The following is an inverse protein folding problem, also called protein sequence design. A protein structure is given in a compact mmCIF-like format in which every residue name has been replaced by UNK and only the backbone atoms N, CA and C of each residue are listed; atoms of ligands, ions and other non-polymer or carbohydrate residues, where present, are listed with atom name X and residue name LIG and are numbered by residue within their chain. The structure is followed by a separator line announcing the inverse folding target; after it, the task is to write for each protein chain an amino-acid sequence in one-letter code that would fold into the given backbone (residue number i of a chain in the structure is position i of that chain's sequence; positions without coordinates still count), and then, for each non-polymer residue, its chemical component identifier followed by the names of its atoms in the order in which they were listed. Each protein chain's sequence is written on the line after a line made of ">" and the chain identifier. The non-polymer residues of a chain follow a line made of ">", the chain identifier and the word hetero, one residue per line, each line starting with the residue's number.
data_IF_761272917803
#
_entry.id   IF_761272917803
#
_cell.length_a   1.000
_cell.length_b   1.000
_cell.length_c   1.000
_cell.angle_alpha   90.00
_cell.angle_beta   90.00
_cell.angle_gamma   90.00
#
_symmetry.space_group_name_H-M   'P 1'
#
loop_
_entity.id
_entity.type
_entity.pdbx_description
1 polymer ?
#
# COMPACT_ATOMS: atom_id res chain seq x y z
N UNK A 1 31.10 2.00 16.60
CA UNK A 1 29.96 0.79 15.90
C UNK A 1 30.64 0.12 14.61
N UNK A 2 31.61 0.91 14.02
CA UNK A 2 31.41 0.55 12.54
C UNK A 2 32.63 -0.81 12.23
N UNK A 3 33.43 -0.88 13.68
CA UNK A 3 33.96 -2.13 13.45
C UNK A 3 33.26 -3.57 14.10
N UNK A 4 31.96 -3.66 14.55
CA UNK A 4 31.40 -4.50 14.85
C UNK A 4 30.21 -4.55 13.95
N UNK A 5 29.36 -3.49 13.00
CA UNK A 5 28.87 -3.42 11.78
C UNK A 5 29.22 -2.80 11.21
N UNK A 6 30.23 -3.96 10.45
CA UNK A 6 30.31 -3.17 8.67
C UNK A 6 29.67 -2.65 8.10
N UNK A 7 28.44 -3.59 7.60
CA UNK A 7 26.94 -3.22 7.13
C UNK A 7 26.82 -1.41 7.11
N UNK A 8 26.96 -1.29 8.22
CA UNK A 8 26.62 0.34 8.31
C UNK A 8 27.98 1.30 7.66
N UNK A 9 29.21 0.63 7.48
CA UNK A 9 30.22 1.56 6.49
C UNK A 9 29.89 1.40 5.20
N UNK A 10 29.53 0.22 4.74
CA UNK A 10 28.87 -0.13 3.49
C UNK A 10 28.07 0.62 2.40
N UNK A 11 26.87 1.09 3.67
CA UNK A 11 25.60 1.85 3.76
C UNK A 11 26.07 2.95 3.88
N UNK A 12 26.91 3.71 4.11
CA UNK A 12 26.75 4.93 5.17
C UNK A 12 26.44 6.26 4.50
N UNK A 13 26.66 6.08 3.01
CA UNK A 13 26.25 7.59 2.04
C UNK A 13 25.06 7.28 1.94
N UNK A 14 24.14 5.50 1.80
CA UNK A 14 22.40 5.55 1.30
C UNK A 14 22.25 6.19 3.12
N UNK A 15 22.45 5.75 4.18
CA UNK A 15 22.10 5.85 4.95
C UNK A 15 21.63 7.58 5.77
N UNK A 16 22.82 8.23 5.03
CA UNK A 16 23.16 9.70 4.92
C UNK A 16 22.17 10.21 4.04
N UNK A 17 21.91 10.02 2.78
CA UNK A 17 21.32 10.70 1.88
C UNK A 17 19.67 10.16 2.49
N UNK A 18 19.39 9.06 2.93
CA UNK A 18 18.06 8.85 3.29
C UNK A 18 17.69 9.81 4.49
N UNK A 19 18.52 9.95 5.34
CA UNK A 19 18.47 10.54 6.76
C UNK A 19 18.45 12.24 5.97
N UNK A 20 18.97 12.59 5.53
CA UNK A 20 18.83 14.28 4.80
C UNK A 20 17.69 14.14 3.91
N UNK A 21 17.30 13.16 3.37
CA UNK A 21 15.74 13.32 2.70
C UNK A 21 14.60 13.18 3.55
N UNK A 22 14.71 12.92 4.88
CA UNK A 22 13.95 12.94 5.36
C UNK A 22 13.43 13.97 6.55
N UNK A 23 14.65 14.33 6.41
CA UNK A 23 15.10 15.71 7.35
C UNK A 23 14.44 16.76 7.11
N UNK A 24 15.35 16.87 5.49
CA UNK A 24 14.38 18.09 4.50
C UNK A 24 12.96 17.92 4.26
N UNK A 25 12.08 17.09 4.10
CA UNK A 25 10.76 16.51 3.99
C UNK A 25 10.09 17.22 5.67
N UNK A 26 11.11 16.66 6.97
CA UNK A 26 10.02 16.84 8.19
C UNK A 26 10.07 18.61 8.30
N UNK A 27 11.37 19.28 7.49
CA UNK A 27 11.75 20.70 8.33
C UNK A 27 10.97 21.20 7.28
N UNK A 28 10.40 21.16 6.34
CA UNK A 28 9.29 21.60 5.48
C UNK A 28 8.41 21.67 5.87
N UNK A 29 7.58 20.37 6.63
CA UNK A 29 6.33 20.20 7.15
C UNK A 29 5.97 21.02 8.31
N UNK A 30 7.20 21.31 9.26
CA UNK A 30 7.00 22.24 10.00
C UNK A 30 6.91 23.19 9.77
N UNK A 31 7.97 23.96 8.81
CA UNK A 31 7.51 25.30 8.70
C UNK A 31 6.61 25.49 8.45
N UNK A 32 5.70 25.28 7.57
CA UNK A 32 4.53 25.48 6.91
C UNK A 32 3.93 25.29 8.10
N UNK A 33 3.34 24.31 9.20
CA UNK A 33 2.70 24.42 10.37
C UNK A 33 2.71 25.19 11.64
N UNK A 34 4.32 25.33 11.55
CA UNK A 34 4.55 26.50 12.47
C UNK A 34 3.52 28.00 12.04
N UNK A 35 3.56 28.41 10.86
CA UNK A 35 3.05 29.49 9.88
C UNK A 35 1.59 29.34 9.88
N UNK A 36 1.00 28.34 10.03
CA UNK A 36 -0.19 28.10 10.30
C UNK A 36 -0.91 27.93 11.76
N UNK A 37 -0.08 27.40 12.38
CA UNK A 37 -0.33 27.56 13.95
C UNK A 37 0.12 29.05 14.41
N UNK A 38 0.78 29.76 14.05
CA UNK A 38 0.66 31.45 13.96
C UNK A 38 -0.57 31.78 14.12
N UNK A 39 -1.36 31.57 12.99
CA UNK A 39 -2.68 32.60 12.51
C UNK A 39 -4.03 31.70 13.54
N UNK A 40 -3.48 30.52 14.34
CA UNK A 40 -4.51 30.18 14.99
C UNK A 40 -5.02 31.50 16.12
N UNK A 41 -6.30 31.18 16.92
CA UNK A 41 -6.56 32.45 17.94
C UNK A 41 -6.70 31.51 19.30
N UNK A 42 -6.76 30.48 19.50
CA UNK A 42 -6.81 29.21 19.78
C UNK A 42 -6.55 27.97 19.85
N UNK A 43 -5.78 26.95 20.54
CA UNK A 43 -5.56 25.74 20.36
C UNK A 43 -6.08 24.51 21.47
N UNK A 44 -7.00 24.26 21.25
CA UNK A 44 -7.62 22.98 21.87
C UNK A 44 -7.04 21.61 21.43
N UNK A 45 -7.05 20.49 22.61
CA UNK A 45 -6.71 19.49 22.03
C UNK A 45 -7.39 18.76 21.04
N UNK A 46 -8.05 19.05 19.98
CA UNK A 46 -8.33 18.52 18.58
C UNK A 46 -7.54 19.57 17.82
N UNK A 47 -7.08 20.87 17.59
CA UNK A 47 -6.33 21.26 16.98
C UNK A 47 -5.26 21.22 16.89
N UNK A 48 -4.57 20.65 17.87
CA UNK A 48 -3.25 20.35 18.62
C UNK A 48 -2.80 19.25 18.05
N UNK A 49 -4.12 18.02 18.04
CA UNK A 49 -4.27 17.14 17.10
C UNK A 49 -4.01 16.87 15.27
N UNK A 50 -4.77 18.06 15.22
CA UNK A 50 -4.60 18.22 13.88
C UNK A 50 -3.12 18.82 13.47
N UNK A 51 -2.74 19.25 14.25
CA UNK A 51 -1.09 19.80 13.55
C UNK A 51 -0.10 19.08 13.95
N UNK A 52 -0.53 17.89 14.75
CA UNK A 52 0.75 16.40 14.84
C UNK A 52 0.44 15.48 13.69
N UNK A 53 -0.92 15.24 12.97
CA UNK A 53 -1.49 14.38 12.12
C UNK A 53 -0.98 15.53 11.13
N UNK A 54 -1.15 16.44 10.49
CA UNK A 54 -0.95 17.05 9.52
C UNK A 54 0.72 17.28 9.03
N UNK A 55 0.94 17.72 10.24
CA UNK A 55 2.47 18.54 9.82
C UNK A 55 3.19 18.33 10.53
N UNK A 56 3.27 17.12 11.66
CA UNK A 56 4.11 16.10 12.49
C UNK A 56 4.18 17.16 13.89
N UNK A 57 3.67 18.06 14.10
CA UNK A 57 3.90 19.21 15.08
C UNK A 57 4.11 18.45 16.80
N UNK A 58 4.75 18.05 17.28
CA UNK A 58 4.75 16.96 18.65
C UNK A 58 3.98 18.47 19.66
N UNK A 59 3.31 17.80 20.30
CA UNK A 59 2.55 18.38 21.80
C UNK A 59 3.40 19.61 22.26
N UNK A 60 4.64 18.52 22.56
CA UNK A 60 5.63 20.15 23.70
C UNK A 60 5.65 21.20 23.05
N UNK A 61 5.80 21.25 20.91
CA UNK A 61 6.55 22.21 20.50
C UNK A 61 5.16 23.19 20.24
N UNK A 62 4.12 22.66 19.96
CA UNK A 62 2.45 22.85 20.30
C UNK A 62 1.98 24.26 21.10
N UNK A 63 2.19 23.73 22.37
CA UNK A 63 2.71 24.38 23.51
C UNK A 63 2.88 25.54 23.89
N UNK A 64 4.61 24.98 23.69
CA UNK A 64 5.45 26.46 23.73
C UNK A 64 5.13 27.60 22.76
N UNK A 65 4.73 27.32 21.66
CA UNK A 65 4.79 27.95 20.73
C UNK A 65 3.65 28.93 20.26
N UNK A 66 2.45 27.84 20.79
CA UNK A 66 1.41 28.69 21.09
C UNK A 66 1.11 29.82 22.13
N UNK A 67 1.79 29.39 23.24
CA UNK A 67 1.95 30.27 24.61
C UNK A 67 0.04 30.20 25.08
N UNK A 68 0.09 31.94 25.51
CA UNK A 68 -1.44 31.84 26.02
C UNK A 68 -2.50 31.02 25.02
N UNK A 69 -2.11 31.02 23.57
CA UNK A 69 -3.37 30.36 23.04
C UNK A 69 -3.83 29.00 23.30
N UNK A 70 -2.71 28.35 23.45
CA UNK A 70 -2.91 26.91 24.12
C UNK A 70 -2.90 26.79 25.65
N UNK A 71 -3.11 27.84 26.51
CA UNK A 71 -3.99 27.36 27.60
C UNK A 71 -4.74 26.11 28.07
N UNK A 72 -5.55 26.09 27.29
CA UNK A 72 -6.75 25.32 27.65
C UNK A 72 -6.12 23.67 26.62
N UNK A 73 -4.99 23.36 26.27
CA UNK A 73 -4.44 22.51 25.98
C UNK A 73 -3.96 21.68 27.10
N UNK A 74 -4.39 20.49 27.46
CA UNK A 74 -3.64 19.42 28.28
C UNK A 74 -3.46 18.81 27.57
N UNK A 75 -2.09 17.39 28.24
CA UNK A 75 -1.76 16.39 27.63
C UNK A 75 -2.67 15.40 27.47
N UNK A 76 -3.51 15.23 28.98
CA UNK A 76 -4.44 14.04 28.43
C UNK A 76 -5.58 14.15 27.44
N UNK A 77 -6.08 15.72 27.53
CA UNK A 77 -7.00 16.03 26.22
C UNK A 77 -6.61 15.20 24.72
N UNK A 78 -4.80 16.08 24.62
CA UNK A 78 -4.13 15.21 23.23
C UNK A 78 -3.91 14.07 23.19
N UNK A 79 -3.72 13.17 24.26
CA UNK A 79 -3.52 11.86 24.49
C UNK A 79 -5.19 11.18 24.34
N UNK A 80 -6.10 11.98 24.41
CA UNK A 80 -7.54 10.87 24.30
C UNK A 80 -7.72 11.66 22.53
N UNK A 81 -7.35 12.38 22.15
CA UNK A 81 -7.78 12.76 20.39
C UNK A 81 -6.95 11.82 19.75
N UNK A 82 -5.79 11.67 19.83
CA UNK A 82 -4.62 10.20 19.75
C UNK A 82 -5.25 9.03 20.02
N UNK A 83 -5.77 8.70 21.06
CA UNK A 83 -6.69 7.92 20.67
C UNK A 83 -7.80 7.54 20.06
N UNK A 84 -8.43 8.23 19.72
CA UNK A 84 -9.54 8.27 19.54
C UNK A 84 -9.59 8.03 17.66
N UNK A 85 -8.13 9.39 17.26
CA UNK A 85 -7.86 8.54 15.93
C UNK A 85 -7.33 7.41 15.86
N UNK A 86 -6.10 6.80 16.81
CA UNK A 86 -6.09 5.22 16.35
C UNK A 86 -7.00 4.50 16.57
N UNK A 87 -8.26 4.37 17.31
CA UNK A 87 -8.95 3.64 17.58
C UNK A 87 -10.23 3.74 16.12
N UNK A 88 -10.24 4.91 15.04
CA UNK A 88 -10.95 5.17 14.07
C UNK A 88 -9.97 4.82 12.91
N UNK A 89 -8.92 4.55 13.12
CA UNK A 89 -7.95 3.90 12.07
C UNK A 89 -8.07 2.60 12.36
N UNK A 90 -7.62 1.99 13.91
CA UNK A 90 -8.20 0.45 13.65
C UNK A 90 -9.46 0.29 13.05
N UNK A 91 -10.41 0.31 13.67
CA UNK A 91 -11.66 0.49 12.85
C UNK A 91 -11.77 0.53 11.42
N UNK A 92 -11.09 1.56 11.09
CA UNK A 92 -11.23 2.11 9.69
C UNK A 92 -10.68 0.86 8.72
N UNK A 93 -9.44 0.60 9.73
CA UNK A 93 -8.38 -0.76 9.11
C UNK A 93 -9.12 -1.84 9.19
N UNK A 94 -9.51 -2.60 10.08
CA UNK A 94 -10.67 -3.61 10.08
C UNK A 94 -11.55 -3.48 9.32
N UNK A 95 -12.27 -2.42 9.02
CA UNK A 95 -13.44 -2.35 8.18
C UNK A 95 -12.92 -2.36 6.66
N UNK A 96 -11.55 -1.83 6.40
CA UNK A 96 -10.78 -1.56 5.10
C UNK A 96 -9.88 -2.55 4.62
N UNK A 97 -9.14 -3.35 5.89
CA UNK A 97 -8.39 -4.22 5.79
C UNK A 97 -9.40 -5.65 5.87
N UNK A 98 -10.23 -5.86 5.80
CA UNK A 98 -11.35 -6.82 5.43
C UNK A 98 -10.30 -7.64 4.23
N UNK A 99 -9.79 -8.20 4.19
CA UNK A 99 -8.26 -8.62 3.95
C UNK A 99 -8.68 -9.47 2.71
N UNK A 100 -8.57 -8.57 1.44
CA UNK A 100 -8.35 -9.33 -0.06
C UNK A 100 -7.19 -10.55 0.03
N UNK A 101 -7.32 -11.46 0.88
CA UNK A 101 -6.25 -12.34 0.82
C UNK A 101 -6.40 -13.97 0.69
N UNK A 102 -7.02 -14.43 2.26
CA UNK A 102 -7.30 -15.77 2.30
C UNK A 102 -8.91 -16.32 2.57
N UNK A 103 -9.31 -15.69 3.00
CA UNK A 103 -10.82 -16.01 3.07
C UNK A 103 -12.14 -15.48 1.82
N UNK A 104 -12.48 -16.88 1.37
CA UNK A 104 -13.77 -16.70 0.62
C UNK A 104 -14.54 -15.56 0.87
N UNK A 105 -14.96 -14.65 0.04
CA UNK A 105 -16.04 -13.67 0.17
C UNK A 105 -15.82 -12.25 0.78
N UNK A 106 -14.30 -11.82 0.81
CA UNK A 106 -13.93 -10.48 1.44
C UNK A 106 -14.02 -9.55 0.54
N UNK A 107 -14.59 -9.90 -0.92
CA UNK A 107 -15.33 -8.88 -1.55
C UNK A 107 -16.84 -8.72 -1.24
N UNK A 108 -16.88 -7.42 -0.95
CA UNK A 108 -18.10 -6.58 -0.70
C UNK A 108 -18.35 -5.65 -1.65
N UNK A 109 -19.85 -5.78 -2.53
CA UNK A 109 -20.16 -5.20 -3.30
C UNK A 109 -22.09 -4.80 -3.09
N UNK A 110 -21.84 -3.33 -3.58
CA UNK A 110 -23.54 -3.16 -3.83
C UNK A 110 -24.82 -3.71 -4.29
N UNK A 111 -23.97 -4.16 -5.48
CA UNK A 111 -25.02 -4.95 -6.59
C UNK A 111 -23.92 -5.67 -7.16
N UNK A 112 -24.21 -6.28 -8.14
CA UNK A 112 -23.78 -7.42 -9.52
C UNK A 112 -22.54 -6.56 -10.17
N UNK A 113 -22.89 -5.45 -10.58
CA UNK A 113 -22.27 -4.58 -11.47
C UNK A 113 -20.88 -4.14 -10.61
N UNK A 114 -21.11 -3.70 -9.21
CA UNK A 114 -19.91 -3.39 -8.28
C UNK A 114 -18.95 -4.47 -8.33
N UNK A 115 -19.84 -5.67 -8.20
CA UNK A 115 -18.75 -6.64 -7.76
C UNK A 115 -17.85 -7.17 -8.68
N UNK A 116 -18.63 -7.36 -10.20
CA UNK A 116 -17.72 -7.50 -11.48
C UNK A 116 -16.66 -6.80 -11.49
N UNK A 117 -16.78 -5.06 -11.26
CA UNK A 117 -16.01 -4.37 -11.60
C UNK A 117 -14.76 -4.55 -10.60
N UNK A 118 -15.15 -4.30 -8.84
CA UNK A 118 -14.29 -5.33 -7.99
C UNK A 118 -13.35 -6.10 -7.99
N UNK A 119 -14.30 -7.06 -9.01
CA UNK A 119 -13.28 -8.83 -9.22
C UNK A 119 -12.35 -8.44 -10.79
N UNK A 120 -12.94 -7.57 -11.40
CA UNK A 120 -11.62 -7.04 -12.21
C UNK A 120 -10.39 -6.36 -11.40
N UNK A 121 -10.48 -5.29 -10.82
CA UNK A 121 -9.47 -4.37 -10.27
C UNK A 121 -8.79 -5.37 -9.60
N UNK A 122 -9.49 -6.63 -8.58
CA UNK A 122 -8.68 -7.55 -7.45
C UNK A 122 -7.64 -8.04 -8.41
N UNK A 123 -8.23 -9.16 -9.77
CA UNK A 123 -7.20 -9.45 -10.62
C UNK A 123 -6.35 -9.33 -11.31
N UNK A 124 -6.33 -7.25 -11.65
CA UNK A 124 -5.50 -6.05 -12.30
C UNK A 124 -4.54 -6.03 -10.95
N UNK A 125 -4.94 -5.99 -9.60
CA UNK A 125 -3.82 -5.70 -8.31
C UNK A 125 -3.00 -6.74 -8.44
N UNK A 126 -3.19 -8.47 -8.84
CA UNK A 126 -2.25 -9.32 -9.21
C UNK A 126 -1.20 -9.33 -10.22
N UNK A 127 -1.76 -8.88 -11.35
CA UNK A 127 -1.24 -8.42 -12.42
C UNK A 127 -0.59 -7.31 -12.57
N UNK A 128 -0.37 -6.19 -11.49
CA UNK A 128 0.11 -5.35 -10.81
C UNK A 128 1.33 -5.47 -10.30
N UNK A 129 0.87 -6.51 -9.23
CA UNK A 129 2.42 -7.02 -8.60
C UNK A 129 2.73 -8.50 -9.26
N UNK A 130 2.65 -8.68 -9.82
CA UNK A 130 4.09 -9.47 -11.23
C UNK A 130 4.01 -8.17 -12.02
N UNK A 131 3.71 -7.08 -12.33
CA UNK A 131 4.36 -6.52 -13.52
C UNK A 131 5.35 -5.29 -12.61
N UNK A 132 5.33 -5.27 -11.50
CA UNK A 132 6.37 -4.65 -10.56
C UNK A 132 7.45 -5.58 -10.24
N UNK A 133 7.26 -6.58 -9.68
CA UNK A 133 8.03 -7.51 -9.68
C UNK A 133 9.22 -7.58 -10.90
N UNK A 134 8.61 -7.89 -11.87
CA UNK A 134 9.74 -7.68 -13.25
C UNK A 134 10.04 -6.54 -13.81
N UNK A 135 9.64 -5.35 -13.18
CA UNK A 135 10.25 -4.27 -13.70
C UNK A 135 10.93 -4.08 -12.77
N UNK A 136 11.23 -3.67 -11.45
CA UNK A 136 11.94 -3.41 -10.12
C UNK A 136 12.55 -4.42 -9.91
N UNK A 137 12.03 -5.23 -10.06
CA UNK A 137 12.59 -6.44 -9.08
C UNK A 137 11.92 -7.35 -8.26
N UNK A 138 13.52 -8.53 -7.44
CA UNK A 138 12.95 -9.05 -6.18
C UNK A 138 12.77 -8.52 -4.73
N UNK A 139 13.03 -7.18 -4.71
CA UNK A 139 12.88 -6.44 -3.03
C UNK A 139 11.52 -5.87 -3.48
N UNK A 140 10.47 -5.69 -4.32
CA UNK A 140 9.53 -5.98 -4.02
C UNK A 140 8.33 -6.52 -3.06
N UNK A 141 7.79 -6.20 -2.42
CA UNK A 141 7.17 -7.04 -1.33
C UNK A 141 6.04 -6.42 -1.08
N UNK A 142 4.72 -6.82 -1.36
CA UNK A 142 3.32 -6.42 -0.82
C UNK A 142 3.00 -6.10 0.44
N UNK A 143 2.53 -4.64 1.01
CA UNK A 143 2.56 -4.55 2.03
C UNK A 143 0.88 -3.89 2.81
N UNK A 144 -0.03 -3.65 1.46
CA UNK A 144 -1.21 -3.55 2.09
C UNK A 144 -1.54 -3.34 0.14
N UNK A 145 -3.05 -3.56 0.15
CA UNK A 145 -4.16 -3.06 -1.04
C UNK A 145 -5.22 -3.34 -0.72
N UNK A 146 -5.91 -2.54 -1.04
CA UNK A 146 -7.71 -1.76 -1.39
C UNK A 146 -8.50 -1.77 -2.54
N UNK A 147 -9.55 -2.23 -2.68
CA UNK A 147 -10.08 -2.22 -3.59
C UNK A 147 -11.65 -1.62 -3.29
N UNK A 148 -11.79 -0.43 -4.31
CA UNK A 148 -13.15 0.27 -4.59
C UNK A 148 -13.70 0.21 -5.72
N UNK A 149 -14.99 0.84 -5.99
CA UNK A 149 -15.54 0.69 -8.14
C UNK A 149 -14.53 1.57 -8.51
N UNK A 150 -14.14 2.48 -8.19
CA UNK A 150 -13.00 3.38 -8.79
C UNK A 150 -11.70 3.52 -9.20
N UNK A 151 -10.93 2.41 -7.90
CA UNK A 151 -10.04 2.72 -8.06
C UNK A 151 -9.27 0.60 -7.30
N UNK A 152 -7.82 0.87 -7.99
CA UNK A 152 -7.17 -0.47 -6.61
C UNK A 152 -6.10 0.26 -6.05
N UNK A 153 -5.51 0.83 -4.91
CA UNK A 153 -4.56 0.81 -4.49
C UNK A 153 -3.30 -0.36 -4.04
N UNK A 154 -2.12 -0.15 -3.90
CA UNK A 154 -1.08 -1.32 -3.84
C UNK A 154 -0.16 -0.64 -2.98
N UNK A 155 0.03 -1.17 -1.60
CA UNK A 155 1.59 -0.45 -1.02
C UNK A 155 2.21 -1.56 -0.83
N UNK A 156 3.50 -1.57 -1.34
CA UNK A 156 4.63 -2.36 -1.53
C UNK A 156 6.21 -1.50 -0.88
N UNK A 157 7.33 -2.39 -0.62
CA UNK A 157 8.22 -1.81 -0.20
C UNK A 157 9.22 -1.66 -1.34
N UNK A 158 9.42 -0.53 -1.54
CA UNK A 158 10.36 -0.17 -2.31
C UNK A 158 11.06 1.28 -1.75
N UNK A 159 12.71 1.48 -1.90
CA UNK A 159 13.22 2.36 -1.28
C UNK A 159 13.30 4.34 -1.83
N UNK A 160 12.79 4.39 -3.19
CA UNK A 160 12.82 5.28 -4.56
C UNK A 160 11.32 5.68 -4.69
N UNK A 161 11.41 6.53 -4.63
CA UNK A 161 10.45 6.84 -6.22
C UNK A 161 10.37 6.42 -7.85
N UNK A 162 9.29 5.54 -7.95
CA UNK A 162 9.46 5.10 -9.55
C UNK A 162 9.73 6.15 -10.90
N UNK A 163 10.07 5.91 -11.54
CA UNK A 163 10.57 6.88 -12.65
C UNK A 163 9.43 6.37 -13.93
N UNK A 164 8.80 7.70 -14.44
CA UNK A 164 8.37 7.53 -15.55
C UNK A 164 8.25 6.37 -16.62
N UNK A 165 9.58 6.28 -16.61
CA UNK A 165 9.69 4.82 -17.77
C UNK A 165 9.55 3.65 -16.90
N UNK A 166 9.66 3.46 -15.59
CA UNK A 166 9.27 2.18 -14.70
C UNK A 166 7.54 2.36 -15.01
N UNK A 167 7.01 3.08 -14.58
CA UNK A 167 5.31 3.26 -14.49
C UNK A 167 5.47 2.78 -15.39
N UNK A 168 5.42 3.59 -16.25
CA UNK A 168 5.07 2.80 -17.84
C UNK A 168 5.17 1.84 -18.39
N UNK A 169 6.43 0.85 -17.80
CA UNK A 169 6.45 -0.23 -18.56
C UNK A 169 5.41 -1.24 -17.35
N UNK A 170 5.21 -1.30 -16.22
CA UNK A 170 4.31 -1.50 -15.43
C UNK A 170 2.85 -1.04 -16.36
N UNK A 171 2.44 -0.28 -16.53
CA UNK A 171 1.42 -0.09 -17.37
C UNK A 171 0.87 -1.03 -18.37
N UNK A 172 2.72 -1.06 -19.05
CA UNK A 172 2.22 -1.57 -20.70
C UNK A 172 2.44 -3.18 -20.30
N UNK A 173 2.82 -3.58 -19.37
CA UNK A 173 2.95 -4.81 -18.48
C UNK A 173 1.70 -5.64 -18.44
N UNK A 174 1.13 -4.76 -17.72
CA UNK A 174 -0.32 -5.13 -17.30
C UNK A 174 -1.30 -4.94 -18.38
N UNK A 175 -1.44 -3.99 -19.17
CA UNK A 175 -2.22 -4.23 -20.06
C UNK A 175 -2.00 -5.10 -21.21
N UNK A 176 -0.80 -5.45 -21.73
CA UNK A 176 -0.53 -6.65 -22.76
C UNK A 176 -1.07 -8.00 -22.08
N UNK A 177 -0.85 -8.52 -20.46
CA UNK A 177 -1.26 -9.45 -19.92
C UNK A 177 -3.15 -9.39 -20.01
N UNK A 178 -3.82 -7.82 -19.93
CA UNK A 178 -5.27 -8.09 -20.02
C UNK A 178 -5.68 -8.28 -21.52
N UNK A 179 -4.80 -7.70 -22.54
CA UNK A 179 -5.35 -8.16 -23.92
C UNK A 179 -4.86 -9.50 -24.10
N UNK A 180 -4.02 -10.00 -24.01
CA UNK A 180 -3.80 -11.82 -24.04
C UNK A 180 -4.40 -12.14 -23.71
N UNK A 181 -5.76 -12.13 -23.16
CA UNK A 181 -6.56 -12.73 -22.59
C UNK A 181 -6.31 -14.02 -21.67
N UNK A 182 -5.31 -14.00 -20.86
CA UNK A 182 -5.11 -14.83 -19.98
C UNK A 182 -5.90 -16.20 -18.94
N UNK A 183 -5.98 -17.12 -18.98
CA UNK A 183 -6.95 -17.54 -18.56
C UNK A 183 -6.27 -18.37 -17.04
N UNK A 184 -7.28 -17.99 -16.27
CA UNK A 184 -7.24 -17.92 -14.24
C UNK A 184 -7.38 -19.29 -14.08
N UNK A 185 -6.14 -20.06 -13.85
CA UNK A 185 -5.67 -21.11 -13.33
C UNK A 185 -6.34 -20.65 -11.67
N UNK A 186 -7.24 -22.18 -11.02
CA UNK A 186 -7.00 -22.06 -9.48
C UNK A 186 -6.25 -23.57 -9.33
N UNK A 187 -5.69 -23.73 -8.13
CA UNK A 187 -5.35 -24.65 -7.68
C UNK A 187 -4.97 -24.92 -6.23
N UNK A 188 -5.99 -25.94 -5.59
CA UNK A 188 -5.92 -26.27 -4.22
C UNK A 188 -4.77 -27.05 -3.67
N UNK A 189 -3.75 -26.07 -2.77
CA UNK A 189 -2.82 -27.29 -2.13
C UNK A 189 -2.30 -26.59 -1.10
N UNK A 190 -1.42 -27.86 -0.49
CA UNK A 190 -0.78 -27.92 0.57
C UNK A 190 -0.11 -26.51 0.61
N UNK A 191 0.24 -25.29 1.55
CA UNK A 191 0.54 -23.82 1.80
C UNK A 191 2.14 -24.04 1.67
N UNK A 192 2.72 -25.19 2.12
CA UNK A 192 4.21 -25.56 2.10
C UNK A 192 4.89 -25.58 0.33
N UNK A 193 3.48 -26.54 -0.36
CA UNK A 193 3.49 -26.61 -1.87
C UNK A 193 3.60 -25.55 -2.29
N UNK A 194 2.55 -24.72 -2.03
CA UNK A 194 2.43 -23.65 -2.77
C UNK A 194 3.03 -22.89 -2.63
N UNK A 195 4.17 -22.23 -1.49
CA UNK A 195 4.98 -21.11 -1.26
C UNK A 195 6.27 -21.65 -2.06
N UNK A 196 6.73 -23.63 -2.35
CA UNK A 196 7.38 -24.16 -3.07
C UNK A 196 7.72 -23.63 -4.62
N UNK A 197 6.37 -23.58 -5.05
CA UNK A 197 6.04 -23.47 -6.49
C UNK A 197 5.95 -21.72 -6.54
N UNK A 198 6.95 -21.48 -5.87
CA UNK A 198 7.14 -19.67 -6.41
C UNK A 198 6.25 -18.92 -6.22
N UNK A 199 4.79 -19.06 -5.86
CA UNK A 199 3.97 -18.54 -5.44
C UNK A 199 3.95 -17.06 -4.69
N UNK A 200 3.80 -16.01 -5.00
CA UNK A 200 3.56 -14.89 -4.08
C UNK A 200 2.57 -14.36 -2.98
N UNK A 201 2.35 -14.25 -2.03
CA UNK A 201 1.60 -14.19 -1.02
C UNK A 201 1.55 -12.90 -0.32
N UNK A 202 0.74 -12.48 0.24
CA UNK A 202 0.74 -11.07 1.49
C UNK A 202 -0.49 -12.01 2.43
N UNK A 203 -0.29 -12.10 3.55
CA UNK A 203 -1.02 -11.69 4.44
C UNK A 203 -0.17 -12.44 5.85
N UNK A 204 -0.52 -11.56 7.00
CA UNK A 204 -0.17 -11.60 8.14
C UNK A 204 -0.88 -12.56 9.41
N UNK A 205 -1.47 -13.04 8.99
CA UNK A 205 -2.00 -13.94 9.80
C UNK A 205 -1.45 -15.23 9.63
N UNK A 206 -2.60 -16.38 10.84
CA UNK A 206 -2.26 -17.82 10.18
C UNK A 206 -3.09 -18.40 8.67
N UNK A 207 -2.34 -18.84 8.25
CA UNK A 207 -2.62 -19.54 6.96
C UNK A 207 -3.64 -20.94 7.04
N UNK A 208 -4.38 -21.40 6.28
CA UNK A 208 -5.07 -22.51 6.70
C UNK A 208 -3.58 -23.43 5.54
N UNK A 209 -4.24 -24.78 6.32
CA UNK A 209 -3.31 -25.72 5.86
C UNK A 209 -3.47 -26.02 4.06
N UNK A 210 -4.64 -25.79 3.48
CA UNK A 210 -4.81 -26.13 2.08
C UNK A 210 -5.48 -24.47 1.84
N UNK A 211 -4.63 -23.63 0.61
CA UNK A 211 -4.75 -22.41 0.18
C UNK A 211 -4.98 -22.69 -1.07
N UNK A 212 -5.81 -21.70 -1.69
CA UNK A 212 -5.73 -21.46 -3.45
C UNK A 212 -4.77 -20.77 -3.69
N UNK A 213 -4.18 -21.03 -5.07
CA UNK A 213 -3.68 -20.87 -5.84
C UNK A 213 -3.75 -20.34 -6.72
N UNK A 214 -3.98 -18.87 -7.26
CA UNK A 214 -4.16 -18.44 -8.46
C UNK A 214 -2.89 -18.21 -9.71
N UNK A 215 -3.20 -18.26 -10.58
CA UNK A 215 -2.19 -18.36 -11.86
C UNK A 215 -2.82 -17.65 -13.12
N UNK A 216 -2.71 -16.54 -13.12
CA UNK A 216 -2.63 -15.68 -14.41
C UNK A 216 -1.43 -16.10 -15.77
N UNK A 217 -2.00 -16.32 -16.79
CA UNK A 217 -0.98 -16.70 -17.97
C UNK A 217 -1.27 -17.31 -18.84
N UNK A 218 -0.24 -17.90 -19.99
CA UNK A 218 -0.14 -19.21 -20.50
C UNK A 218 -0.69 -20.39 -20.30
N UNK A 219 -1.52 -21.51 -20.54
CA UNK A 219 -1.38 -22.46 -20.06
C UNK A 219 0.28 -23.41 -19.39
N UNK A 220 0.11 -24.13 -18.91
CA UNK A 220 1.23 -24.35 -17.87
C UNK A 220 2.06 -25.10 -19.33
N UNK A 221 1.83 -25.69 -20.30
CA UNK A 221 2.44 -26.27 -21.46
C UNK A 221 3.33 -24.96 -22.61
N UNK A 222 2.96 -23.95 -21.88
CA UNK A 222 4.21 -22.92 -22.78
C UNK A 222 4.75 -22.20 -21.93
N UNK A 223 4.59 -22.09 -20.95
CA UNK A 223 5.71 -21.18 -19.79
C UNK A 223 5.59 -21.07 -18.66
N UNK A 224 6.03 -20.27 -17.78
CA UNK A 224 5.87 -19.62 -16.37
C UNK A 224 4.52 -18.61 -16.80
N UNK A 225 3.92 -18.35 -15.39
CA UNK A 225 2.28 -17.71 -15.55
C UNK A 225 2.78 -16.53 -15.71
N UNK A 226 2.09 -15.36 -15.97
CA UNK A 226 2.33 -13.85 -15.88
C UNK A 226 2.65 -13.53 -13.82
N UNK A 227 1.54 -14.03 -13.53
CA UNK A 227 1.23 -14.14 -11.94
C UNK A 227 0.94 -15.31 -11.22
N UNK A 228 1.27 -15.74 -10.30
CA UNK A 228 1.18 -16.75 -9.18
C UNK A 228 0.88 -16.21 -7.98
N UNK A 229 -0.09 -16.30 -7.14
CA UNK A 229 -0.27 -15.98 -6.04
C UNK A 229 -1.53 -16.74 -5.29
N UNK A 230 -1.19 -17.19 -4.08
CA UNK A 230 -2.23 -17.43 -2.99
C UNK A 230 -2.70 -16.38 -2.52
N UNK A 231 -4.45 -16.41 -2.81
CA UNK A 231 -5.39 -15.58 -2.93
C UNK A 231 -6.47 -16.25 -2.19
N UNK A 232 -7.32 -15.61 -1.74
CA UNK A 232 -9.02 -15.89 -2.02
C UNK A 232 -9.78 -16.28 -2.99
N UNK A 233 -9.90 -15.02 -3.99
CA UNK A 233 -10.28 -14.92 -4.44
C UNK A 233 -11.68 -13.22 -4.42
N UNK A 234 -12.79 -13.25 -5.25
CA UNK A 234 -12.98 -13.92 -6.17
C UNK A 234 -11.94 -13.16 -7.31
N UNK A 235 -11.88 -13.79 -8.20
CA UNK A 235 -11.32 -13.35 -10.08
C UNK A 235 -11.64 -13.68 -10.87
N UNK A 236 -11.54 -12.91 -12.27
CA UNK A 236 -12.32 -12.72 -13.56
C UNK A 236 -11.90 -14.61 -13.85
N UNK A 237 -12.78 -14.72 -14.57
CA UNK A 237 -12.28 -16.70 -15.79
C UNK A 237 -11.49 -16.08 -16.65
N UNK A 238 -10.98 -14.73 -16.75
CA UNK A 238 -10.30 -14.56 -18.05
C UNK A 238 -9.33 -13.28 -17.89
N UNK A 239 -8.80 -12.88 -18.30
CA UNK A 239 -7.61 -11.41 -18.13
C UNK A 239 -8.35 -10.76 -19.01
N UNK A 240 -8.86 -11.22 -20.37
CA UNK A 240 -9.85 -10.11 -21.38
C UNK A 240 -11.20 -10.35 -20.70
N UNK A 241 -11.87 -10.36 -19.65
CA UNK A 241 -13.43 -9.77 -19.21
C UNK A 241 -12.79 -8.77 -18.11
N UNK A 242 -11.61 -8.15 -18.25
CA UNK A 242 -11.30 -6.58 -17.45
C UNK A 242 -11.44 -5.46 -18.82
N UNK A 243 -12.39 -4.99 -18.54
CA UNK A 243 -13.06 -3.94 -19.88
C UNK A 243 -12.38 -2.84 -19.91
N UNK A 244 -11.29 -2.29 -20.67
CA UNK A 244 -10.73 -0.94 -20.41
C UNK A 244 -9.53 -1.19 -20.35
N UNK A 245 -8.74 0.11 -20.23
CA UNK A 245 -7.10 0.13 -20.40
C UNK A 245 -6.55 0.28 -19.12
N UNK A 246 -5.94 -0.22 -18.25
CA UNK A 246 -5.41 -0.10 -17.19
C UNK A 246 -4.67 1.10 -17.02
N UNK A 247 -4.64 1.81 -15.74
CA UNK A 247 -3.47 3.29 -15.73
C UNK A 247 -3.66 3.01 -14.13
N UNK A 248 -2.30 3.88 -14.36
CA UNK A 248 -1.71 4.53 -12.69
C UNK A 248 -2.12 5.69 -12.38
N UNK A 249 -2.98 6.13 -11.69
CA UNK A 249 -3.37 7.69 -11.53
C UNK A 249 -2.00 7.93 -10.81
N UNK A 250 -1.86 7.55 -9.70
CA UNK A 250 -0.81 8.52 -8.65
C UNK A 250 0.28 7.52 -8.29
N UNK A 251 1.82 7.39 -8.02
CA UNK A 251 2.59 6.85 -7.46
C UNK A 251 3.27 7.98 -6.40
N UNK A 252 3.31 7.30 -5.02
CA UNK A 252 3.65 8.38 -3.92
C UNK A 252 4.11 7.53 -2.83
N UNK A 253 4.92 8.14 -2.08
CA UNK A 253 5.29 7.72 -0.63
C UNK A 253 4.37 7.39 0.63
N UNK A 254 4.09 6.33 1.14
CA UNK A 254 3.30 5.80 2.40
C UNK A 254 3.21 6.08 3.62
N UNK A 255 5.09 5.85 3.73
CA UNK A 255 5.75 5.71 4.79
C UNK A 255 7.27 5.68 4.08
N UNK A 256 7.90 5.63 5.82
CA UNK A 256 9.69 4.95 5.07
C UNK A 256 9.66 3.44 4.15
N UNK A 257 10.29 3.46 3.03
CA UNK A 257 10.69 2.66 2.49
C UNK A 257 9.06 1.68 1.98
N UNK A 258 7.78 2.43 1.73
CA UNK A 258 6.90 1.75 1.27
C UNK A 258 6.43 2.55 0.14
N UNK A 259 6.08 2.37 -1.28
CA UNK A 259 5.31 2.86 -1.74
C UNK A 259 4.05 2.80 -2.05
N UNK A 260 2.98 3.93 -2.55
CA UNK A 260 1.61 3.52 -3.02
C UNK A 260 1.60 4.15 -4.21
N UNK A 261 1.09 2.72 -5.25
CA UNK A 261 0.16 3.06 -6.43
C UNK A 261 -1.53 3.04 -6.15
N UNK A 262 -1.84 4.41 -6.61
CA UNK A 262 -3.45 3.98 -7.09
C UNK A 262 -3.46 3.74 -8.55
N UNK A 263 -3.98 2.65 -8.89
CA UNK A 263 -4.76 2.74 -10.74
C UNK A 263 -6.26 2.17 -10.38
N UNK A 264 -6.52 2.27 -11.85
CA UNK A 264 -7.92 2.08 -12.45
C UNK A 264 -7.94 1.50 -13.52
N UNK A 265 -9.33 0.95 -14.24
CA UNK A 265 -9.16 0.47 -15.79
C UNK A 265 -10.45 1.19 -16.41
N UNK A 266 -10.14 2.10 -17.03
CA UNK A 266 -10.85 2.97 -18.05
C UNK A 266 -11.19 2.60 -19.65
#
# INVERSE_FOLDING_TARGET
>A
YGDFYPELQNQKNNIIDIYFGEWQGFKSALERGLKVLEKENSIDAEKAFNFYETYGLPYDIIKEIAGVKAESLTLEGFDEEFKKHQEISRAGAEKKFGGHGMVEGDLTALDAAEMKIKTGLHTVTHLLNAALHKVLGEEVSQRGSDITAERTRFDFVFNRKLTDEEIKKVEDLVNEAISANYPVKIETMPLEDAKKSGALYFYKGNFPEMVKVYSFGPSADSGSPFSREICGGPHVSSTGEIVGKFRIIKEESSSAGIRRIRATVE
#
